data_IF_682156613607
#
_entry.id   IF_682156613607
#
_cell.length_a   1.000
_cell.length_b   1.000
_cell.length_c   1.000
_cell.angle_alpha   90.00
_cell.angle_beta   90.00
_cell.angle_gamma   90.00
#
_symmetry.space_group_name_H-M   'P 1'
#
loop_
_entity.id
_entity.type
_entity.pdbx_description
1 polymer ?
#
# COMPACT_ATOMS: atom_id res chain seq x y z
N UNK A 1 -1.03 -4.36 22.32
CA UNK A 1 -1.92 -3.10 21.59
C UNK A 1 -1.86 -4.23 19.90
N UNK A 2 -2.67 -4.66 19.49
CA UNK A 2 -2.56 -5.12 18.56
C UNK A 2 -2.16 -3.70 17.28
N UNK A 3 -1.50 -3.86 16.56
CA UNK A 3 -0.66 -2.48 15.45
C UNK A 3 -1.50 -3.00 14.49
N UNK A 4 -2.63 -2.20 13.84
CA UNK A 4 -3.57 -2.09 12.68
C UNK A 4 -2.90 -2.45 11.12
N UNK A 5 -2.66 -3.28 10.35
CA UNK A 5 -1.77 -3.08 8.90
C UNK A 5 -2.37 -2.25 8.50
N UNK A 6 -1.77 -1.32 7.22
CA UNK A 6 -1.77 -0.09 6.46
C UNK A 6 -3.63 -0.79 5.70
N UNK A 7 -3.64 -1.45 5.25
CA UNK A 7 -5.30 -1.83 4.54
C UNK A 7 -6.29 -1.84 5.85
N UNK A 8 -6.33 -2.45 7.19
CA UNK A 8 -6.91 -2.08 8.11
C UNK A 8 -7.24 -0.56 8.73
N UNK A 9 -6.42 0.14 8.26
CA UNK A 9 -6.08 1.58 9.17
C UNK A 9 -7.28 2.39 7.56
N UNK A 10 -6.81 1.66 6.46
CA UNK A 10 -7.81 2.42 5.37
C UNK A 10 -9.07 1.97 4.98
N UNK A 11 -9.33 0.67 5.53
CA UNK A 11 -10.82 0.08 5.78
C UNK A 11 -11.44 0.69 7.31
N UNK A 12 -10.72 1.17 8.20
CA UNK A 12 -11.44 1.53 9.37
C UNK A 12 -11.42 3.36 9.01
N UNK A 13 -10.98 4.01 8.10
CA UNK A 13 -10.85 4.97 7.46
C UNK A 13 -11.80 5.05 6.72
N UNK A 14 -12.69 4.18 6.10
CA UNK A 14 -13.94 4.07 5.68
C UNK A 14 -13.25 4.48 4.08
N UNK A 15 -12.47 4.71 3.63
CA UNK A 15 -11.74 5.56 2.38
C UNK A 15 -11.25 4.45 1.29
N UNK A 16 -11.89 3.29 1.39
CA UNK A 16 -11.12 2.00 0.36
C UNK A 16 -12.23 2.23 -1.04
N UNK A 17 -11.83 2.33 -2.21
CA UNK A 17 -12.44 2.12 -3.31
C UNK A 17 -13.06 0.92 -4.24
N UNK A 18 -11.34 0.22 -4.17
CA UNK A 18 -10.84 -1.25 -4.37
C UNK A 18 -10.42 -2.11 -3.37
N UNK A 19 -10.96 -3.73 -3.24
CA UNK A 19 -10.15 -4.32 -2.21
C UNK A 19 -10.40 -5.77 -2.49
N UNK A 20 -9.24 -6.01 -3.45
CA UNK A 20 -9.33 -7.85 -3.87
C UNK A 20 -7.75 -8.73 -4.02
N UNK A 21 -7.67 -9.54 -4.11
CA UNK A 21 -6.61 -10.40 -3.92
C UNK A 21 -5.62 -9.74 -4.99
N UNK A 22 -6.04 -8.93 -6.00
CA UNK A 22 -5.24 -8.47 -7.08
C UNK A 22 -5.06 -6.71 -7.47
N UNK A 23 -6.20 -6.46 -6.48
CA UNK A 23 -5.98 -4.62 -6.59
C UNK A 23 -5.97 -4.16 -4.95
N UNK A 24 -5.76 -2.87 -4.71
CA UNK A 24 -6.13 -2.30 -3.85
C UNK A 24 -6.71 -0.84 -4.02
N UNK A 25 -7.04 -0.12 -3.67
CA UNK A 25 -7.55 1.24 -4.23
C UNK A 25 -8.01 2.12 -3.03
N UNK A 26 -7.29 3.18 -2.28
CA UNK A 26 -8.14 4.03 -1.43
C UNK A 26 -7.30 5.33 -1.39
N UNK A 27 -8.10 6.33 -0.31
CA UNK A 27 -7.39 7.37 0.10
C UNK A 27 -7.24 6.86 1.48
N UNK A 28 -6.02 7.39 2.05
CA UNK A 28 -5.17 8.05 3.38
C UNK A 28 -5.30 9.13 4.01
N UNK A 29 -5.43 9.30 5.23
CA UNK A 29 -5.49 10.32 5.68
C UNK A 29 -4.39 11.60 5.35
N UNK A 30 -4.91 12.53 5.24
CA UNK A 30 -4.46 13.88 4.65
C UNK A 30 -4.96 14.00 3.39
N UNK A 31 -5.29 13.02 2.41
CA UNK A 31 -5.96 13.21 1.03
C UNK A 31 -5.00 12.77 0.13
N UNK A 32 -4.00 11.52 0.30
CA UNK A 32 -3.07 10.45 -0.09
C UNK A 32 -3.70 9.81 -1.21
N UNK A 33 -3.78 9.40 -2.22
CA UNK A 33 -4.24 8.45 -2.89
C UNK A 33 -3.36 7.62 -3.07
N UNK A 34 -3.63 5.80 -2.44
CA UNK A 34 -2.88 4.81 -2.82
C UNK A 34 -3.47 3.74 -3.99
N UNK A 35 -3.01 3.64 -4.60
CA UNK A 35 -3.13 2.36 -5.73
C UNK A 35 -2.29 1.33 -5.73
N UNK A 36 -2.66 -0.19 -5.99
CA UNK A 36 -1.73 -1.08 -6.11
C UNK A 36 -2.50 -2.12 -7.19
N UNK A 37 -2.32 -2.78 -8.07
CA UNK A 37 -2.72 -3.26 -8.66
C UNK A 37 -1.61 -4.23 -9.25
N UNK A 38 -1.85 -5.87 -9.60
CA UNK A 38 -1.30 -6.76 -10.07
C UNK A 38 -1.51 -6.87 -11.52
N UNK A 39 -0.31 -7.17 -12.33
CA UNK A 39 -0.75 -7.57 -13.63
C UNK A 39 -0.95 -8.95 -14.01
N UNK A 40 -1.62 -9.35 -13.40
CA UNK A 40 -2.16 -10.71 -13.61
C UNK A 40 -1.83 -11.33 -15.53
N UNK A 41 -1.87 -10.32 -16.00
CA UNK A 41 -2.17 -11.34 -17.53
C UNK A 41 -0.08 -11.34 -17.96
N UNK A 42 0.73 -10.57 -17.65
CA UNK A 42 1.94 -10.36 -18.21
C UNK A 42 3.36 -10.87 -17.26
N UNK A 43 3.05 -10.31 -15.96
CA UNK A 43 4.45 -10.07 -15.15
C UNK A 43 4.02 -10.59 -14.09
N UNK A 44 2.66 -10.78 -13.36
CA UNK A 44 2.48 -11.04 -11.98
C UNK A 44 2.85 -9.85 -11.10
N UNK A 45 3.14 -8.96 -11.76
CA UNK A 45 3.72 -7.81 -10.84
C UNK A 45 3.55 -6.30 -10.25
N UNK A 46 3.42 -6.21 -9.07
CA UNK A 46 2.58 -5.25 -8.65
C UNK A 46 3.29 -4.01 -9.11
N UNK A 47 2.03 -2.97 -10.01
CA UNK A 47 2.25 -1.90 -10.25
C UNK A 47 1.90 -1.10 -9.03
N UNK A 48 2.67 0.14 -8.00
CA UNK A 48 2.38 0.78 -7.13
C UNK A 48 1.96 2.40 -7.42
N UNK A 49 1.12 3.10 -7.56
CA UNK A 49 0.92 4.47 -7.49
C UNK A 49 0.77 5.22 -5.95
N UNK A 50 1.40 6.20 -5.74
CA UNK A 50 1.39 7.02 -4.91
C UNK A 50 1.00 8.41 -5.02
N UNK A 51 -0.20 9.17 -4.88
CA UNK A 51 -0.69 10.53 -5.30
C UNK A 51 -0.58 11.33 -4.01
N UNK A 52 -0.08 12.52 -4.18
CA UNK A 52 -0.37 13.90 -3.12
C UNK A 52 -1.26 14.76 -3.23
N UNK A 53 -2.13 14.62 -1.96
CA UNK A 53 -3.09 15.63 -2.28
C UNK A 53 -3.82 17.01 -2.67
N UNK A 54 -2.13 17.34 -3.10
CA UNK A 54 -1.49 18.29 -4.08
C UNK A 54 -1.80 18.11 -5.68
N UNK A 55 -1.50 16.86 -5.99
CA UNK A 55 -1.72 16.62 -7.29
C UNK A 55 -0.53 15.92 -7.88
N UNK A 56 0.72 15.80 -7.07
CA UNK A 56 1.99 15.37 -7.30
C UNK A 56 1.89 13.67 -7.18
N UNK A 57 2.79 13.25 -7.81
CA UNK A 57 3.19 11.54 -7.74
C UNK A 57 4.22 11.25 -6.70
N UNK A 58 3.80 10.86 -5.39
CA UNK A 58 5.32 10.72 -4.61
C UNK A 58 6.06 9.37 -4.99
N UNK A 59 4.96 8.26 -5.17
CA UNK A 59 5.70 7.07 -6.07
C UNK A 59 4.40 6.63 -7.13
N UNK A 60 5.65 6.10 -8.05
CA UNK A 60 4.70 5.79 -9.43
C UNK A 60 5.81 4.41 -10.05
N UNK A 61 5.41 3.38 -10.14
CA UNK A 61 6.17 2.43 -10.35
C UNK A 61 6.04 0.90 -10.12
N UNK A 62 6.64 -0.29 -11.24
CA UNK A 62 6.17 -1.21 -10.86
C UNK A 62 7.39 -1.80 -9.97
N UNK A 63 6.50 -2.44 -8.65
CA UNK A 63 7.68 -3.59 -8.05
C UNK A 63 7.89 -4.80 -9.13
N UNK A 64 9.03 -4.69 -9.06
CA UNK A 64 9.96 -5.67 -10.29
C UNK A 64 10.01 -7.38 -9.43
N UNK A 65 9.90 -8.04 -10.08
CA UNK A 65 9.88 -10.10 -9.41
C UNK A 65 8.89 -9.60 -7.86
N UNK A 66 7.52 -9.24 -7.85
CA UNK A 66 7.13 -8.94 -6.91
C UNK A 66 5.70 -9.87 -6.87
N UNK A 67 5.47 -10.54 -8.28
CA UNK A 67 4.52 -11.67 -8.60
C UNK A 67 4.14 -12.74 -7.57
N UNK A 68 5.18 -13.02 -6.34
CA UNK A 68 4.92 -14.07 -5.41
C UNK A 68 4.27 -13.15 -3.76
N UNK A 69 4.06 -12.23 -4.08
CA UNK A 69 3.99 -10.90 -3.04
C UNK A 69 2.22 -10.83 -2.70
N UNK A 70 1.53 -10.40 -2.01
CA UNK A 70 0.17 -10.40 -2.04
C UNK A 70 -0.01 -9.05 -1.70
N UNK A 71 -1.21 -8.63 -1.64
CA UNK A 71 -1.75 -7.12 -2.09
C UNK A 71 -1.65 -6.29 -0.19
N UNK A 72 -1.83 -7.37 0.55
CA UNK A 72 -0.86 -6.63 2.21
C UNK A 72 0.13 -6.43 1.91
N UNK A 73 0.92 -7.29 1.41
CA UNK A 73 2.93 -6.50 1.26
C UNK A 73 2.79 -5.57 0.56
N UNK A 74 2.17 -5.40 -0.90
CA UNK A 74 1.88 -4.31 -1.81
C UNK A 74 1.68 -3.00 -1.58
N UNK A 75 0.84 -3.14 -0.75
CA UNK A 75 0.39 -1.84 -0.04
C UNK A 75 1.23 -1.67 1.05
N UNK A 76 1.81 -2.44 1.76
CA UNK A 76 2.71 -2.29 3.40
C UNK A 76 4.19 -1.66 2.06
N UNK A 77 4.42 -1.89 1.53
CA UNK A 77 5.43 -1.21 0.59
C UNK A 77 4.81 0.14 0.14
N UNK A 78 3.78 0.59 -0.79
CA UNK A 78 3.36 1.89 -0.81
C UNK A 78 3.48 2.60 0.23
N UNK A 79 2.98 2.39 1.40
CA UNK A 79 2.37 3.36 2.45
C UNK A 79 4.32 3.32 2.91
N UNK A 80 5.36 2.64 3.01
CA UNK A 80 6.85 2.70 3.28
C UNK A 80 7.14 3.26 2.29
N UNK A 81 7.45 3.48 1.10
CA UNK A 81 8.06 4.05 0.01
C UNK A 81 7.46 5.39 -0.11
N UNK A 82 6.28 6.10 0.30
CA UNK A 82 5.99 7.19 0.46
C UNK A 82 5.72 8.09 1.78
N UNK A 83 6.74 7.13 2.62
CA UNK A 83 6.90 7.81 4.23
C UNK A 83 5.55 8.38 4.92
N UNK A 84 4.25 7.06 4.61
CA UNK A 84 2.85 7.55 5.31
C UNK A 84 2.87 7.15 6.47
N UNK A 85 3.74 6.19 6.96
CA UNK A 85 3.84 5.30 8.21
C UNK A 85 4.62 6.35 8.88
N UNK A 86 4.20 6.66 10.23
CA UNK A 86 5.39 7.40 11.59
C UNK A 86 5.94 6.25 11.78
N UNK A 87 7.05 6.45 12.29
CA UNK A 87 8.42 5.83 12.74
C UNK A 87 8.13 4.60 13.71
N UNK A 88 6.76 5.10 14.47
CA UNK A 88 6.40 4.55 15.38
C UNK A 88 6.56 2.79 15.13
N UNK A 89 5.79 2.52 14.22
CA UNK A 89 5.37 0.71 13.30
C UNK A 89 7.14 0.23 13.31
N UNK A 90 7.90 0.79 13.49
CA UNK A 90 9.39 -0.28 13.15
C UNK A 90 9.35 -0.84 14.20
N UNK A 91 8.70 -0.88 15.48
CA UNK A 91 8.94 -2.04 16.67
C UNK A 91 8.25 -3.47 16.75
N UNK A 92 8.35 -4.52 16.13
CA UNK A 92 7.76 -5.96 16.65
C UNK A 92 8.22 -7.16 15.32
N UNK A 93 9.43 -7.32 14.76
CA UNK A 93 9.56 -8.11 14.05
C UNK A 93 11.34 -8.43 14.32
N UNK A 94 11.81 -8.40 15.43
CA UNK A 94 13.06 -8.77 15.70
C UNK A 94 12.94 -9.44 17.28
N UNK A 95 12.25 -10.18 17.52
CA UNK A 95 12.63 -11.10 18.68
C UNK A 95 11.36 -12.58 18.77
N UNK A 96 12.14 -13.40 18.11
CA UNK A 96 11.98 -14.74 19.04
C UNK A 96 13.09 -15.64 18.24
#
# INVERSE_FOLDING_TARGET
MIALTPIQLAIAAGQVEAHSPSEFSGWWQDGYWIHVAQDEDYTNDWYITVKHPDGGFLYDGWWTDSGHRTVDEAVAGAFRGAELLDDDAKQESQNV
#
